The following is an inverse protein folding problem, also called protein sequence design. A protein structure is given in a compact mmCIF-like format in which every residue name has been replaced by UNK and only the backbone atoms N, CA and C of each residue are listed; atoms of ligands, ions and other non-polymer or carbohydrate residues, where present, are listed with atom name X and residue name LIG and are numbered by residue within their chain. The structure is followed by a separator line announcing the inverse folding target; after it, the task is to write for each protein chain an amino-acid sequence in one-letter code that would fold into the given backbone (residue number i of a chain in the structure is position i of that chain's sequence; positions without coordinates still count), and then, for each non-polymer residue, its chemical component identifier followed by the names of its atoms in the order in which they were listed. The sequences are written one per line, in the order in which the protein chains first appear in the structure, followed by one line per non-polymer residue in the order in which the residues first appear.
data_IF_453474654322
#
_entry.id   IF_453474654322
#
_cell.length_a   1.000
_cell.length_b   1.000
_cell.length_c   1.000
_cell.angle_alpha   90.00
_cell.angle_beta   90.00
_cell.angle_gamma   90.00
#
_symmetry.space_group_name_H-M   'P 1'
#
loop_
_entity.id
_entity.type
_entity.pdbx_description
1 polymer ?
#
# COMPACT_ATOMS: atom_id res chain seq x y z
N UNK A 1 14.86 -17.61 -22.82
CA UNK A 1 13.72 -16.78 -22.33
C UNK A 1 14.90 -15.67 -21.37
N UNK A 2 15.06 -14.60 -21.86
CA UNK A 2 16.02 -13.49 -21.68
C UNK A 2 14.75 -13.21 -19.94
N UNK A 3 15.65 -12.85 -18.76
CA UNK A 3 15.42 -12.42 -17.70
C UNK A 3 14.73 -11.08 -17.32
N UNK A 4 13.69 -10.59 -17.14
CA UNK A 4 13.37 -9.27 -16.46
C UNK A 4 13.32 -9.16 -15.31
N UNK A 5 13.68 -8.36 -14.75
CA UNK A 5 13.44 -7.25 -13.23
C UNK A 5 11.89 -7.02 -13.42
N UNK A 6 11.35 -7.93 -11.97
CA UNK A 6 10.26 -6.98 -11.58
C UNK A 6 9.97 -5.91 -10.86
N UNK A 7 9.41 -4.60 -10.73
CA UNK A 7 9.63 -3.60 -10.07
C UNK A 7 8.01 -3.92 -9.50
N UNK A 8 8.46 -3.83 -8.01
CA UNK A 8 7.53 -3.56 -7.43
C UNK A 8 8.10 -1.85 -6.67
N UNK A 9 6.53 -0.90 -6.33
CA UNK A 9 6.48 0.06 -6.27
C UNK A 9 6.18 0.11 -4.52
N UNK A 10 7.24 0.44 -3.46
CA UNK A 10 6.27 0.84 -2.50
C UNK A 10 6.39 2.08 -1.45
N UNK A 11 4.38 1.91 -1.47
CA UNK A 11 3.86 3.27 -1.15
C UNK A 11 3.94 3.26 0.35
N UNK A 12 4.71 4.29 0.97
CA UNK A 12 4.68 4.62 2.89
C UNK A 12 4.35 6.16 2.33
N UNK A 13 3.11 6.65 3.03
CA UNK A 13 3.17 8.42 3.11
C UNK A 13 3.24 9.17 1.65
N UNK A 14 4.30 9.89 2.43
CA UNK A 14 4.80 10.63 1.04
C UNK A 14 6.16 10.47 0.71
N UNK A 15 6.63 9.10 1.08
CA UNK A 15 8.13 8.45 0.57
C UNK A 15 8.44 8.57 1.80
N UNK A 16 9.80 7.14 1.58
CA UNK A 16 10.40 6.30 2.79
C UNK A 16 10.86 7.50 3.34
N UNK A 17 11.81 8.55 2.93
CA UNK A 17 12.08 9.21 3.68
C UNK A 17 11.34 9.85 4.94
N UNK A 18 12.41 9.63 6.07
CA UNK A 18 11.93 10.58 7.41
C UNK A 18 11.25 11.85 7.15
N UNK A 19 11.80 12.44 6.66
CA UNK A 19 11.46 14.22 6.89
C UNK A 19 10.95 14.61 5.26
N UNK A 20 10.36 13.30 4.27
CA UNK A 20 10.07 13.93 2.75
C UNK A 20 8.69 14.57 2.72
N UNK A 21 7.62 14.52 3.86
CA UNK A 21 7.01 15.09 3.91
C UNK A 21 7.01 16.59 3.77
N UNK A 22 8.27 17.07 4.11
CA UNK A 22 8.66 18.79 4.53
C UNK A 22 9.26 19.03 2.76
N UNK A 23 9.77 18.18 2.14
CA UNK A 23 9.81 19.06 0.55
C UNK A 23 8.78 19.12 0.23
N UNK A 24 9.36 20.77 -0.79
CA UNK A 24 8.45 21.90 -1.22
C UNK A 24 7.57 20.77 -2.16
N UNK A 25 8.07 20.07 -3.21
CA UNK A 25 7.42 19.30 -3.69
C UNK A 25 6.89 17.87 -3.34
N UNK A 26 6.84 17.69 -2.34
CA UNK A 26 5.80 16.31 -1.38
C UNK A 26 4.56 16.95 -2.01
N UNK A 27 3.63 16.09 -2.13
CA UNK A 27 2.28 15.97 -2.07
C UNK A 27 1.84 16.72 -0.87
N UNK A 28 0.36 17.82 -0.99
CA UNK A 28 0.05 18.05 -0.02
C UNK A 28 -1.27 17.32 0.34
N UNK A 29 -1.56 16.15 -0.35
CA UNK A 29 -2.97 15.47 -0.27
C UNK A 29 -2.84 15.03 0.99
N UNK A 30 -4.32 14.45 1.53
CA UNK A 30 -4.60 14.22 2.54
C UNK A 30 -3.95 12.32 2.49
N UNK A 31 -3.37 11.92 3.79
CA UNK A 31 -3.23 10.67 3.39
C UNK A 31 -4.38 9.78 4.18
N UNK A 32 -5.07 10.17 3.97
CA UNK A 32 -6.44 9.75 4.34
C UNK A 32 -7.56 10.29 2.91
N UNK A 33 -7.38 10.58 1.92
CA UNK A 33 -7.69 10.70 0.36
C UNK A 33 -7.39 9.39 -0.36
N UNK A 34 -8.31 8.90 -0.73
CA UNK A 34 -7.91 7.33 -0.99
C UNK A 34 -7.29 7.78 -2.62
N UNK A 35 -8.40 9.00 -3.09
CA UNK A 35 -7.77 9.36 -4.83
C UNK A 35 -6.97 9.34 -4.65
N UNK A 36 -5.54 9.72 -3.64
CA UNK A 36 -4.13 10.34 -3.82
C UNK A 36 -3.36 8.93 -4.16
N UNK A 37 -4.05 7.98 -3.18
CA UNK A 37 -2.94 6.70 -3.51
C UNK A 37 -3.50 6.02 -4.98
N UNK A 38 -4.94 5.76 -5.75
CA UNK A 38 -5.46 5.37 -6.35
C UNK A 38 -4.51 6.04 -8.08
N UNK A 39 -4.53 7.49 -7.63
CA UNK A 39 -3.36 8.47 -8.48
C UNK A 39 -2.29 7.65 -8.61
N UNK A 40 -1.48 7.23 -7.56
CA UNK A 40 0.11 6.59 -7.70
C UNK A 40 -0.33 5.34 -8.02
N UNK A 41 -1.20 4.66 -7.97
CA UNK A 41 -1.18 3.33 -8.64
C UNK A 41 -1.28 3.06 -10.12
N UNK A 42 -2.08 4.09 -10.68
CA UNK A 42 -2.59 4.37 -12.13
C UNK A 42 -1.05 5.01 -12.82
N UNK A 43 -0.06 5.75 -12.17
CA UNK A 43 0.95 6.16 -11.87
C UNK A 43 2.01 4.96 -12.48
N UNK A 44 1.90 4.10 -11.32
CA UNK A 44 3.06 2.59 -11.52
C UNK A 44 2.50 1.97 -12.40
N UNK A 45 0.99 1.58 -12.25
CA UNK A 45 0.88 0.66 -13.45
C UNK A 45 1.03 1.86 -15.03
N UNK A 46 0.95 3.02 -15.29
CA UNK A 46 1.72 3.68 -16.28
C UNK A 46 3.16 3.48 -16.62
N UNK A 47 3.75 3.21 -15.80
CA UNK A 47 4.85 3.16 -15.78
C UNK A 47 5.53 1.81 -15.88
N UNK A 48 4.48 0.66 -16.04
CA UNK A 48 5.20 -0.53 -15.88
C UNK A 48 5.14 -1.38 -15.16
N UNK A 49 5.66 -0.45 -13.82
CA UNK A 49 5.60 -1.48 -12.95
C UNK A 49 4.75 -3.19 -12.50
N UNK A 50 5.10 -4.10 -11.85
CA UNK A 50 4.14 -5.10 -11.48
C UNK A 50 3.55 -5.20 -10.70
N UNK A 51 3.60 -4.46 -9.63
CA UNK A 51 2.89 -4.09 -8.15
C UNK A 51 3.51 -3.20 -7.69
N UNK A 52 2.17 -2.77 -6.95
CA UNK A 52 2.77 -1.71 -5.71
C UNK A 52 2.52 -2.30 -4.30
N UNK A 53 3.07 -1.80 -3.41
CA UNK A 53 2.76 -1.91 -1.92
C UNK A 53 2.67 -1.51 -0.79
N UNK A 54 1.74 -2.23 0.35
CA UNK A 54 1.51 -1.18 1.40
C UNK A 54 1.86 -2.25 2.25
N UNK A 55 3.02 -1.30 3.18
CA UNK A 55 3.20 -1.63 4.33
C UNK A 55 2.55 -1.30 5.48
N UNK A 56 1.66 -2.23 6.69
CA UNK A 56 1.28 -1.17 7.62
C UNK A 56 1.85 -2.03 9.08
N UNK A 57 0.99 -1.47 9.90
CA UNK A 57 1.88 -1.82 11.22
C UNK A 57 0.72 -1.45 12.23
N UNK A 58 0.48 -2.37 13.07
CA UNK A 58 -1.00 -2.29 14.18
C UNK A 58 -0.40 -1.72 15.64
N UNK A 59 0.91 -1.57 15.42
CA UNK A 59 1.83 -0.76 16.83
C UNK A 59 1.91 0.24 16.97
N UNK A 60 1.74 1.40 17.06
CA UNK A 60 2.14 3.08 17.09
C UNK A 60 3.75 3.16 18.23
N UNK A 61 4.67 3.05 17.54
CA UNK A 61 5.92 3.10 18.14
C UNK A 61 6.00 5.00 19.17
N UNK A 62 5.53 4.95 19.96
CA UNK A 62 5.52 5.98 20.94
C UNK A 62 7.04 6.61 20.45
N UNK A 63 8.02 6.04 21.23
CA UNK A 63 9.74 6.19 20.82
C UNK A 63 9.90 7.20 19.59
N UNK A 64 9.66 6.19 18.36
CA UNK A 64 9.61 7.44 16.87
C UNK A 64 8.82 8.49 16.75
N UNK A 65 7.65 8.22 17.69
CA UNK A 65 6.96 9.57 17.34
C UNK A 65 7.45 10.74 18.14
N UNK A 66 8.28 11.38 19.14
CA UNK A 66 8.58 12.18 19.39
C UNK A 66 10.04 12.54 18.51
N UNK A 67 11.12 11.66 17.91
CA UNK A 67 11.42 12.26 16.83
C UNK A 67 10.83 12.54 15.80
N UNK A 68 10.20 12.05 14.89
CA UNK A 68 9.52 12.11 14.06
C UNK A 68 8.15 12.33 13.70
N UNK A 69 8.00 13.86 13.93
CA UNK A 69 6.45 14.80 13.65
C UNK A 69 5.47 14.25 12.12
N UNK A 70 6.13 13.24 11.77
CA UNK A 70 5.65 12.69 10.53
C UNK A 70 4.18 12.12 11.02
N UNK A 71 3.09 12.64 10.54
CA UNK A 71 1.72 11.91 11.21
C UNK A 71 1.63 10.75 10.77
N UNK A 72 1.80 9.64 10.98
CA UNK A 72 1.09 7.97 11.41
C UNK A 72 0.12 7.57 11.20
N UNK A 73 -0.71 8.62 10.41
CA UNK A 73 -2.28 8.47 9.91
C UNK A 73 -2.53 8.54 8.63
N UNK A 74 -2.45 6.89 8.12
CA UNK A 74 -2.98 6.69 6.69
C UNK A 74 -4.04 5.88 6.91
N UNK A 75 -4.71 5.06 5.79
CA UNK A 75 -5.77 4.17 5.21
C UNK A 75 -4.98 2.85 5.42
N UNK A 76 -5.48 2.23 6.33
CA UNK A 76 -5.54 0.41 6.70
C UNK A 76 -5.58 -0.05 5.16
N UNK A 77 -4.55 -1.24 4.64
CA UNK A 77 -3.97 -1.21 3.35
C UNK A 77 -4.93 -2.15 2.68
N UNK A 78 -6.29 -3.10 3.58
CA UNK A 78 -6.91 -3.89 2.70
C UNK A 78 -8.29 -3.12 2.21
N UNK A 79 -9.15 -2.42 2.73
CA UNK A 79 -10.24 -1.58 2.14
C UNK A 79 -9.04 -0.41 0.89
N UNK A 80 -7.96 -0.59 1.14
CA UNK A 80 -7.30 0.57 0.29
C UNK A 80 -7.09 0.01 -0.90
N UNK A 81 -6.83 -1.55 -1.01
CA UNK A 81 -6.67 -2.00 -2.08
C UNK A 81 -7.72 -2.61 -2.67
N UNK A 82 -8.62 -2.24 -1.98
CA UNK A 82 -10.56 -2.46 -2.32
C UNK A 82 -10.49 -1.87 -3.23
N UNK A 83 -10.27 -0.48 -3.34
CA UNK A 83 -10.63 0.88 -4.10
C UNK A 83 -9.48 1.30 -4.61
N UNK A 84 -8.31 0.68 -4.86
CA UNK A 84 -7.58 0.59 -6.03
C UNK A 84 -7.80 -0.52 -6.83
N UNK A 85 -8.28 -1.63 -6.52
CA UNK A 85 -8.69 -2.54 -7.22
C UNK A 85 -9.68 -2.47 -8.38
N UNK A 86 -10.35 -1.02 -8.15
CA UNK A 86 -11.78 -0.77 -9.28
C UNK A 86 -10.95 0.19 -9.92
N UNK A 87 -9.77 0.92 -9.82
CA UNK A 87 -9.24 1.99 -10.54
C UNK A 87 -8.01 1.81 -10.85
N UNK A 88 -7.40 0.41 -11.41
CA UNK A 88 -6.33 0.01 -11.90
C UNK A 88 -7.05 -1.26 -12.67
N UNK A 89 -5.92 -1.70 -13.70
CA UNK A 89 -6.25 -2.89 -14.93
C UNK A 89 -5.53 -3.94 -14.64
N UNK A 90 -4.16 -4.21 -14.57
CA UNK A 90 -2.98 -4.97 -14.51
C UNK A 90 -2.14 -4.52 -13.09
N UNK A 91 -1.86 -3.76 -12.62
CA UNK A 91 -1.04 -3.37 -11.62
C UNK A 91 -1.10 -4.56 -10.64
N UNK A 92 -0.21 -5.63 -9.89
CA UNK A 92 -0.28 -6.24 -8.74
C UNK A 92 -0.67 -5.49 -7.32
N UNK A 93 -1.51 -6.09 -6.14
CA UNK A 93 -2.16 -5.22 -5.22
C UNK A 93 -1.72 -5.83 -4.02
N UNK A 94 -0.45 -5.40 -2.98
CA UNK A 94 -0.06 -6.28 -2.25
C UNK A 94 -0.18 -5.56 -0.68
N UNK A 95 -0.17 -6.42 0.23
CA UNK A 95 -0.97 -5.76 1.14
C UNK A 95 0.23 -6.23 2.38
N UNK A 96 0.15 -5.95 3.15
CA UNK A 96 0.68 -6.69 4.32
C UNK A 96 -0.40 -6.64 5.41
N UNK A 97 -0.85 -7.80 5.87
CA UNK A 97 -1.97 -9.10 6.70
C UNK A 97 -0.79 -9.37 7.99
N UNK A 98 -0.89 -9.12 9.24
CA UNK A 98 -0.87 -9.62 10.61
C UNK A 98 -1.06 -10.96 10.53
N UNK A 99 -0.60 -12.03 11.07
CA UNK A 99 -0.92 -13.61 11.44
C UNK A 99 -0.60 -13.54 12.72
N UNK A 100 -0.53 -12.46 13.53
CA UNK A 100 -0.41 -12.19 15.22
C UNK A 100 -1.62 -12.01 15.77
N UNK A 101 -2.31 -11.37 14.90
CA UNK A 101 -3.31 -10.38 15.46
C UNK A 101 -4.82 -10.49 14.94
N UNK A 102 -4.80 -11.24 13.70
CA UNK A 102 -6.34 -11.39 12.75
C UNK A 102 -6.10 -13.13 12.39
N UNK A 103 -7.56 -13.46 13.03
CA UNK A 103 -7.97 -14.69 13.04
C UNK A 103 -7.82 -15.61 11.36
N UNK A 104 -7.16 -16.63 11.41
CA UNK A 104 -6.97 -16.86 9.81
C UNK A 104 -8.03 -16.96 8.79
N UNK A 105 -9.33 -16.97 9.19
CA UNK A 105 -10.41 -17.11 8.54
C UNK A 105 -10.60 -15.83 7.87
N UNK A 106 -10.64 -14.51 8.78
CA UNK A 106 -10.86 -13.57 8.29
C UNK A 106 -9.47 -13.07 7.23
N UNK A 107 -8.20 -13.35 7.59
CA UNK A 107 -7.16 -13.11 6.36
C UNK A 107 -7.67 -13.62 5.20
N UNK A 108 -7.75 -15.14 5.25
CA UNK A 108 -8.22 -15.75 4.09
C UNK A 108 -9.58 -15.08 3.28
N UNK A 109 -10.44 -14.94 4.02
CA UNK A 109 -11.51 -14.00 3.57
C UNK A 109 -11.70 -13.14 2.47
N UNK A 110 -10.74 -11.82 3.55
CA UNK A 110 -10.39 -10.48 2.94
C UNK A 110 -9.50 -10.69 1.86
N UNK A 111 -7.93 -11.53 1.20
CA UNK A 111 -7.68 -10.97 0.31
C UNK A 111 -8.05 -12.00 -0.85
N UNK A 112 -8.75 -13.68 -0.52
CA UNK A 112 -9.56 -13.80 -1.68
C UNK A 112 -11.13 -13.00 -2.49
N UNK A 113 -11.29 -11.54 -1.09
CA UNK A 113 -12.46 -10.86 -1.74
C UNK A 113 -11.18 -10.11 -2.90
N UNK A 114 -10.28 -9.61 -2.38
CA UNK A 114 -9.61 -8.55 -2.77
C UNK A 114 -9.38 -9.28 -4.30
N UNK A 115 -9.10 -10.47 -4.45
CA UNK A 115 -8.60 -11.23 -5.69
C UNK A 115 -9.49 -11.24 -6.44
N UNK A 116 -10.72 -11.67 -6.48
CA UNK A 116 -12.03 -11.41 -6.84
C UNK A 116 -12.24 -10.00 -7.53
N UNK A 117 -12.27 -9.16 -6.64
CA UNK A 117 -12.81 -7.77 -6.91
C UNK A 117 -11.51 -7.48 -7.97
N UNK A 118 -9.96 -7.85 -7.61
CA UNK A 118 -9.15 -7.73 -8.71
C UNK A 118 -8.77 -8.09 -9.97
N UNK A 119 -9.56 -9.10 -10.10
CA UNK A 119 -9.31 -10.14 -10.99
C UNK A 119 -8.21 -10.60 -10.75
N UNK A 120 -7.51 -11.40 -9.54
CA UNK A 120 -6.39 -12.43 -9.89
C UNK A 120 -4.81 -11.18 -9.71
N UNK A 121 -5.47 -10.14 -8.75
CA UNK A 121 -3.88 -9.41 -8.79
C UNK A 121 -3.48 -9.19 -7.12
N UNK A 122 -4.06 -10.44 -6.35
CA UNK A 122 -4.47 -10.02 -5.17
C UNK A 122 -2.52 -10.38 -4.40
N UNK A 123 -1.71 -9.27 -3.64
CA UNK A 123 -0.79 -10.43 -3.08
C UNK A 123 -0.58 -9.84 -1.40
N UNK A 124 -0.40 -10.71 -0.43
CA UNK A 124 -0.18 -10.81 0.61
C UNK A 124 1.77 -10.33 1.11
N UNK A 125 1.68 -9.58 1.66
CA UNK A 125 2.80 -9.57 2.26
C UNK A 125 2.39 -10.13 3.79
N UNK A 126 3.13 -11.68 4.54
CA UNK A 126 2.97 -12.34 5.82
C UNK A 126 3.75 -11.73 6.87
N UNK A 127 3.55 -11.39 7.90
CA UNK A 127 3.52 -10.85 8.83
C UNK A 127 3.88 -11.39 10.30
#
# INVERSE_FOLDING_TARGET
MERQLHFNLFIQGRGSHEAAWRHPMSSTASLTDIRYYQELARRAEAGLFDSIFFADQLTTNTAQTKSAKALQVWLEPMTMLAAIAVATERVGLIATGSSTYTEPFNLARQFASIDHISNGRAGWNIV
#
